data_IF_405277187949
#
_entry.id   IF_405277187949
#
_cell.length_a   1.000
_cell.length_b   1.000
_cell.length_c   1.000
_cell.angle_alpha   90.00
_cell.angle_beta   90.00
_cell.angle_gamma   90.00
#
_symmetry.space_group_name_H-M   'P 1'
#
loop_
_entity.id
_entity.type
_entity.pdbx_description
1 polymer ?
#
# COMPACT_ATOMS: atom_id res chain seq x y z
N UNK A 1 8.71 -15.43 -3.83
CA UNK A 1 7.57 -14.50 -2.86
C UNK A 1 5.99 -15.38 -3.22
N UNK A 2 5.39 -15.07 -2.32
CA UNK A 2 4.06 -15.14 -2.78
C UNK A 2 3.37 -13.76 -2.51
N UNK A 3 2.39 -13.39 -3.69
CA UNK A 3 2.07 -11.85 -3.62
C UNK A 3 0.57 -11.51 -3.48
N UNK A 4 0.14 -13.01 -3.87
CA UNK A 4 -1.55 -12.90 -4.27
C UNK A 4 -1.99 -13.99 -4.07
N UNK A 5 -2.82 -14.92 -3.67
CA UNK A 5 -3.79 -15.90 -3.49
C UNK A 5 -5.00 -16.08 -3.50
N UNK A 6 -5.73 -17.16 -3.83
CA UNK A 6 -7.18 -17.27 -4.14
C UNK A 6 -7.28 -18.92 -4.23
N UNK A 7 -8.46 -18.81 -3.31
CA UNK A 7 -8.75 -20.74 -2.82
C UNK A 7 -9.77 -20.63 -2.22
N UNK A 8 -10.30 -21.79 -1.62
CA UNK A 8 -11.41 -22.21 -0.99
C UNK A 8 -11.03 -21.88 0.29
N UNK A 9 -11.72 -21.20 1.44
CA UNK A 9 -11.37 -21.39 2.98
C UNK A 9 -11.72 -22.93 3.50
N UNK A 10 -10.51 -23.33 4.15
CA UNK A 10 -10.63 -24.41 4.39
C UNK A 10 -11.37 -24.03 6.36
N UNK A 11 -10.63 -23.27 6.70
CA UNK A 11 -11.03 -23.09 8.08
C UNK A 11 -10.55 -21.14 8.43
N UNK A 12 -11.03 -20.91 9.25
CA UNK A 12 -10.60 -19.64 10.13
C UNK A 12 -10.38 -19.63 11.66
N UNK A 13 -9.57 -19.26 12.26
CA UNK A 13 -9.49 -19.33 14.02
C UNK A 13 -9.19 -17.55 14.28
N UNK A 14 -10.59 -17.30 14.56
CA UNK A 14 -10.54 -16.36 15.15
C UNK A 14 -9.41 -15.49 16.63
N UNK A 15 -9.40 -16.49 16.91
CA UNK A 15 -8.39 -16.61 18.26
C UNK A 15 -6.58 -16.55 17.79
N UNK A 16 -6.54 -16.95 16.82
CA UNK A 16 -5.02 -16.89 16.54
C UNK A 16 -4.92 -16.27 15.21
N UNK A 17 -6.11 -15.30 14.48
CA UNK A 17 -5.69 -14.52 13.59
C UNK A 17 -5.31 -15.49 12.60
N UNK A 18 -6.43 -16.32 12.27
CA UNK A 18 -5.43 -17.35 11.18
C UNK A 18 -6.50 -17.61 9.90
N UNK A 19 -6.59 -18.20 8.80
CA UNK A 19 -7.29 -18.27 7.67
C UNK A 19 -6.25 -19.52 7.20
N UNK A 20 -6.83 -20.83 6.70
CA UNK A 20 -6.44 -21.84 6.10
C UNK A 20 -7.24 -21.22 4.78
N UNK A 21 -6.78 -21.48 3.69
CA UNK A 21 -7.08 -21.68 2.58
C UNK A 21 -6.35 -22.88 1.46
N UNK A 22 -7.32 -23.46 0.74
CA UNK A 22 -7.05 -24.38 -0.10
C UNK A 22 -7.20 -23.99 -1.61
N UNK A 23 -5.83 -24.12 -2.12
CA UNK A 23 -5.27 -24.00 -3.15
C UNK A 23 -4.76 -24.94 -4.47
N UNK A 24 -5.84 -25.46 -4.74
CA UNK A 24 -5.69 -26.45 -5.92
C UNK A 24 -5.00 -28.16 -4.83
N UNK A 25 -5.67 -28.26 -3.53
CA UNK A 25 -4.80 -29.26 -2.71
C UNK A 25 -3.36 -28.60 -1.62
N UNK A 26 -3.22 -27.60 -2.03
CA UNK A 26 -2.09 -27.27 -1.07
C UNK A 26 -2.56 -26.19 0.09
N UNK A 27 -2.81 -26.51 1.12
CA UNK A 27 -3.20 -25.69 2.00
C UNK A 27 -2.08 -24.17 2.40
N UNK A 28 -2.82 -23.14 2.38
CA UNK A 28 -1.61 -21.75 2.90
C UNK A 28 -2.41 -21.50 4.07
N UNK A 29 -1.70 -21.46 5.02
CA UNK A 29 -2.05 -20.72 6.15
C UNK A 29 -1.96 -19.06 6.67
N UNK A 30 -2.75 -18.36 6.29
CA UNK A 30 -2.34 -16.95 6.67
C UNK A 30 -2.27 -16.67 7.41
N UNK A 31 -1.96 -15.13 8.26
CA UNK A 31 -2.24 -14.52 9.46
C UNK A 31 -2.87 -13.33 8.80
N UNK A 32 -4.00 -12.77 9.22
CA UNK A 32 -4.63 -11.75 9.08
C UNK A 32 -5.00 -10.94 10.43
N UNK A 33 -5.40 -9.59 9.69
CA UNK A 33 -5.83 -8.64 10.79
C UNK A 33 -7.13 -8.98 11.29
N UNK A 34 -7.43 -8.38 12.60
CA UNK A 34 -9.34 -8.32 12.82
C UNK A 34 -10.39 -7.75 11.72
N UNK A 35 -9.73 -6.55 11.22
CA UNK A 35 -10.58 -6.56 10.11
C UNK A 35 -11.04 -7.32 8.76
N UNK A 36 -9.70 -7.87 8.20
CA UNK A 36 -9.53 -8.96 7.50
C UNK A 36 -10.14 -9.96 7.62
N UNK A 37 -10.10 -10.58 9.11
CA UNK A 37 -10.89 -11.74 9.08
C UNK A 37 -12.70 -11.53 9.37
N UNK A 38 -12.78 -10.41 9.78
CA UNK A 38 -14.28 -9.98 9.99
C UNK A 38 -14.84 -10.61 8.32
N UNK A 39 -14.08 -10.12 7.25
CA UNK A 39 -14.34 -10.17 5.71
C UNK A 39 -14.08 -11.70 5.53
N UNK A 40 -13.69 -12.56 5.85
CA UNK A 40 -13.39 -14.30 5.18
C UNK A 40 -15.18 -14.71 5.79
N UNK A 41 -14.97 -15.09 4.21
CA UNK A 41 -16.36 -15.96 4.06
C UNK A 41 -16.44 -17.16 5.24
N UNK A 42 -17.41 -18.21 5.01
CA UNK A 42 -17.57 -19.02 5.48
C UNK A 42 -16.62 -20.14 4.84
N UNK A 43 -16.19 -21.52 5.52
CA UNK A 43 -15.64 -22.80 4.90
C UNK A 43 -16.05 -22.93 3.33
N UNK A 44 -15.59 -23.24 2.59
CA UNK A 44 -16.25 -23.75 1.09
C UNK A 44 -16.20 -22.60 0.07
N UNK A 45 -16.18 -21.58 0.91
CA UNK A 45 -16.26 -20.17 -0.28
C UNK A 45 -15.04 -19.90 -0.80
N UNK A 46 -15.24 -19.54 -1.70
CA UNK A 46 -13.54 -18.61 -2.61
C UNK A 46 -13.12 -17.72 -1.83
N UNK A 47 -11.69 -17.13 -1.33
CA UNK A 47 -11.16 -15.89 -0.96
C UNK A 47 -10.31 -15.57 -1.65
N UNK A 48 -10.02 -14.59 -1.94
CA UNK A 48 -8.57 -13.66 -2.31
C UNK A 48 -8.44 -12.73 -1.59
N UNK A 49 -6.90 -12.62 -1.32
CA UNK A 49 -5.93 -12.07 -0.47
C UNK A 49 -4.63 -11.54 -1.25
N UNK A 50 -4.47 -10.19 -1.24
CA UNK A 50 -3.25 -9.82 -0.88
C UNK A 50 -2.12 -10.62 0.12
N UNK A 51 -1.25 -10.78 -0.87
CA UNK A 51 -0.02 -11.19 0.60
C UNK A 51 0.98 -10.59 0.71
N UNK A 52 1.82 -10.75 1.85
CA UNK A 52 3.26 -10.38 1.99
C UNK A 52 3.83 -12.07 2.58
N UNK A 53 4.44 -12.33 2.06
CA UNK A 53 5.70 -13.36 2.53
C UNK A 53 6.96 -12.45 3.69
N UNK A 54 6.79 -13.64 4.49
CA UNK A 54 7.84 -12.82 5.70
C UNK A 54 8.79 -14.22 5.62
N UNK A 55 9.99 -13.47 5.19
CA UNK A 55 10.87 -15.10 5.49
C UNK A 55 11.92 -14.62 6.70
N UNK A 56 12.32 -15.57 7.72
CA UNK A 56 13.69 -15.37 8.46
C UNK A 56 13.87 -17.04 8.33
N UNK A 57 15.34 -17.02 8.93
CA UNK A 57 16.04 -18.23 8.71
C UNK A 57 15.51 -19.28 9.30
N UNK A 58 14.25 -19.19 10.16
CA UNK A 58 13.95 -20.50 11.30
C UNK A 58 12.49 -20.32 10.72
N UNK A 59 11.61 -19.07 9.80
CA UNK A 59 10.38 -19.30 9.59
C UNK A 59 10.03 -18.73 7.98
N UNK A 60 9.03 -19.44 7.39
CA UNK A 60 8.39 -18.80 6.65
C UNK A 60 7.17 -18.64 7.02
N UNK A 61 6.31 -17.19 6.83
CA UNK A 61 5.18 -16.78 7.37
C UNK A 61 4.10 -15.84 6.32
N UNK A 62 3.33 -16.25 6.07
CA UNK A 62 1.94 -15.68 4.83
C UNK A 62 1.75 -14.34 5.93
N UNK A 63 0.97 -13.30 5.43
CA UNK A 63 0.22 -12.17 5.76
C UNK A 63 -0.56 -11.94 4.72
N UNK A 64 -2.33 -12.31 5.06
CA UNK A 64 -3.05 -11.55 4.04
C UNK A 64 -3.81 -10.62 4.42
N UNK A 65 -4.22 -9.80 3.71
CA UNK A 65 -5.13 -8.47 3.66
C UNK A 65 -5.75 -8.78 2.81
N UNK A 66 -7.20 -7.88 2.47
CA UNK A 66 -8.48 -7.81 2.10
C UNK A 66 -8.25 -6.80 1.13
N UNK A 67 -7.14 -6.11 1.19
CA UNK A 67 -6.68 -5.12 0.12
C UNK A 67 -5.20 -4.49 -0.34
N UNK A 68 -5.01 -4.13 -1.36
CA UNK A 68 -3.77 -4.03 -1.75
C UNK A 68 -2.93 -2.40 -0.86
N UNK A 69 -3.73 -2.25 -0.53
CA UNK A 69 -3.33 -0.45 0.40
C UNK A 69 -2.88 -1.06 1.81
N UNK A 70 -3.57 -2.35 2.16
CA UNK A 70 -3.44 -2.31 3.91
C UNK A 70 -1.71 -3.39 4.09
N UNK A 71 -1.72 -3.92 2.75
CA UNK A 71 -1.01 -4.60 2.07
C UNK A 71 0.55 -3.76 2.15
N UNK A 72 0.75 -2.67 1.56
CA UNK A 72 1.52 -1.50 1.43
C UNK A 72 1.75 -1.26 2.67
N UNK A 73 0.31 -0.81 3.38
CA UNK A 73 0.57 -0.01 5.16
C UNK A 73 1.43 -0.98 5.97
N UNK A 74 0.95 -2.33 5.94
CA UNK A 74 1.63 -3.62 6.54
C UNK A 74 3.00 -3.25 6.42
N UNK A 75 3.61 -2.85 5.34
CA UNK A 75 5.24 -2.79 5.02
C UNK A 75 6.00 -2.43 5.22
N UNK A 76 5.01 -0.63 5.20
CA UNK A 76 5.26 0.74 5.76
C UNK A 76 5.18 0.65 7.49
N UNK A 77 4.61 0.14 8.55
CA UNK A 77 4.27 -0.11 9.84
C UNK A 77 5.54 -1.54 10.14
N UNK A 78 5.97 -2.53 9.14
CA UNK A 78 6.99 -2.71 9.77
C UNK A 78 8.55 -2.59 9.08
N UNK A 79 8.56 -1.76 8.38
CA UNK A 79 9.94 -0.74 7.89
C UNK A 79 10.03 0.10 9.56
N UNK A 80 9.42 0.33 10.13
CA UNK A 80 9.42 1.37 11.52
C UNK A 80 10.32 0.62 12.64
N UNK A 81 11.37 0.85 13.00
CA UNK A 81 11.94 0.23 13.59
C UNK A 81 11.03 -0.24 15.47
N UNK A 82 11.49 -1.63 15.79
CA UNK A 82 10.50 -2.05 16.99
C UNK A 82 9.25 -2.40 16.60
N UNK A 83 8.29 -1.80 15.66
CA UNK A 83 7.40 -2.67 14.61
C UNK A 83 7.63 -3.75 14.05
N UNK A 84 7.18 -4.93 14.98
CA UNK A 84 7.13 -6.63 14.12
C UNK A 84 5.67 -6.69 13.32
N UNK A 85 5.62 -7.57 12.85
CA UNK A 85 4.37 -8.00 12.10
C UNK A 85 3.23 -8.07 13.14
N UNK A 86 3.15 -8.62 14.13
CA UNK A 86 2.35 -8.90 15.14
C UNK A 86 1.64 -7.19 15.76
N UNK A 87 2.44 -6.02 15.68
CA UNK A 87 2.04 -5.00 16.00
C UNK A 87 1.80 -4.61 14.77
N UNK A 88 2.30 -4.77 13.52
CA UNK A 88 1.78 -4.14 12.13
C UNK A 88 0.15 -4.67 12.01
N UNK A 89 -0.12 -5.71 12.22
CA UNK A 89 -1.50 -6.37 12.11
C UNK A 89 -2.65 -5.81 12.97
N UNK A 90 -1.72 -5.44 14.54
CA UNK A 90 -2.54 -5.38 15.47
C UNK A 90 -3.12 -4.22 15.66
N UNK A 91 -2.30 -3.01 14.58
CA UNK A 91 -2.30 -1.69 14.54
C UNK A 91 -3.25 -1.46 13.21
N UNK A 92 -3.19 -2.65 12.18
CA UNK A 92 -4.46 -2.58 11.17
C UNK A 92 -6.09 -3.37 11.18
N UNK A 93 -5.59 -4.16 12.37
CA UNK A 93 -6.53 -4.67 12.72
C UNK A 93 -7.52 -3.40 13.70
N UNK A 94 -6.95 -2.48 14.18
CA UNK A 94 -7.16 -1.64 15.31
C UNK A 94 -8.27 -0.62 14.90
N UNK A 95 -8.06 -0.22 13.47
CA UNK A 95 -8.79 0.80 13.45
C UNK A 95 -8.79 0.91 11.59
N UNK A 96 -9.91 1.69 11.06
CA UNK A 96 -10.24 1.86 9.75
C UNK A 96 -8.86 1.84 8.95
N UNK A 97 -8.14 1.83 7.56
CA UNK A 97 -7.29 2.15 7.04
C UNK A 97 -6.86 3.59 6.95
N UNK A 98 -8.28 4.29 6.07
CA UNK A 98 -8.40 5.43 6.53
C UNK A 98 -7.88 6.16 7.71
N UNK A 99 -8.19 6.13 8.48
CA UNK A 99 -8.18 6.45 9.98
C UNK A 99 -6.80 6.20 10.47
N UNK A 100 -6.00 5.46 10.05
CA UNK A 100 -4.61 5.02 10.12
C UNK A 100 -4.15 6.11 9.40
N UNK A 101 -3.94 6.09 8.46
CA UNK A 101 -3.32 7.38 7.08
C UNK A 101 -3.93 8.68 7.68
N UNK A 102 -4.79 9.05 7.96
CA UNK A 102 -4.91 10.83 8.67
C UNK A 102 -4.62 10.70 10.47
N UNK A 103 -4.14 9.79 10.82
CA UNK A 103 -3.61 10.01 12.31
C UNK A 103 -2.20 9.85 12.11
N UNK A 104 -1.78 9.40 10.98
CA UNK A 104 -0.24 9.60 10.94
C UNK A 104 0.10 10.48 10.18
N UNK A 105 -0.54 11.53 8.85
CA UNK A 105 -0.56 12.79 8.33
C UNK A 105 -0.80 13.60 9.28
N UNK A 106 -1.66 13.50 10.62
CA UNK A 106 -1.81 14.79 11.40
C UNK A 106 -0.85 14.70 12.60
N UNK A 107 -0.06 13.51 12.54
CA UNK A 107 0.77 13.58 13.88
C UNK A 107 0.37 13.12 14.93
N UNK A 108 -1.13 12.38 15.00
CA UNK A 108 -1.74 12.01 16.12
C UNK A 108 -0.96 10.59 16.72
N UNK A 109 -0.12 10.62 16.99
CA UNK A 109 0.41 9.62 17.99
C UNK A 109 -0.31 8.95 18.83
N UNK A 110 -1.12 9.88 19.31
CA UNK A 110 -2.03 9.83 20.72
C UNK A 110 -2.79 8.41 20.53
N UNK A 111 -3.48 8.70 19.82
CA UNK A 111 -5.13 7.51 18.95
C UNK A 111 -4.33 6.75 18.50
N UNK A 112 -2.99 6.54 18.12
CA UNK A 112 -2.09 5.06 17.84
C UNK A 112 -2.18 4.55 18.81
N UNK A 113 -1.91 5.07 20.32
CA UNK A 113 -1.67 4.31 20.85
C UNK A 113 -2.37 3.55 21.71
N UNK A 114 -3.82 3.62 21.57
CA UNK A 114 -4.68 2.76 21.90
C UNK A 114 -4.77 1.33 21.24
N UNK A 115 -3.99 1.69 20.27
CA UNK A 115 -4.04 0.19 19.21
C UNK A 115 -3.01 -0.95 20.55
N UNK A 116 -3.56 -2.06 20.92
CA UNK A 116 -2.65 -3.24 21.92
C UNK A 116 -1.45 -3.70 20.68
N UNK A 117 -0.59 -3.07 22.10
CA UNK A 117 0.71 -3.44 21.92
C UNK A 117 1.64 -2.05 21.15
N UNK A 118 1.40 -0.93 20.94
CA UNK A 118 1.57 0.42 20.43
C UNK A 118 1.57 1.29 21.88
N UNK A 119 2.77 1.33 22.25
CA UNK A 119 3.01 2.51 23.24
C UNK A 119 3.68 3.78 22.72
N UNK A 120 3.66 4.82 23.63
CA UNK A 120 3.75 6.05 23.04
C UNK A 120 5.34 6.23 22.27
N UNK A 121 6.40 5.99 22.21
CA UNK A 121 7.32 5.78 22.24
C UNK A 121 7.38 4.86 20.81
N UNK A 122 6.68 4.11 20.18
CA UNK A 122 6.43 3.31 18.85
C UNK A 122 5.18 4.20 18.38
N UNK A 123 4.70 4.58 19.12
CA UNK A 123 3.73 5.42 18.12
C UNK A 123 3.96 7.09 17.58
N UNK A 124 4.93 7.30 18.36
CA UNK A 124 5.29 8.76 17.49
C UNK A 124 6.64 8.43 16.62
N UNK A 125 7.65 6.86 17.07
CA UNK A 125 8.42 6.63 16.04
C UNK A 125 7.27 6.03 14.64
N UNK A 126 6.45 5.53 14.49
CA UNK A 126 5.31 5.42 13.40
C UNK A 126 5.19 6.34 12.75
N UNK A 127 4.75 8.00 13.45
CA UNK A 127 4.48 8.93 13.16
C UNK A 127 5.73 9.48 12.31
N UNK A 128 6.65 9.58 13.04
CA UNK A 128 7.61 10.13 12.57
C UNK A 128 8.50 9.78 11.16
N UNK A 129 8.60 8.66 10.99
CA UNK A 129 9.07 7.65 9.94
C UNK A 129 8.35 7.37 8.89
N UNK A 130 6.92 7.32 9.00
CA UNK A 130 5.83 7.27 7.86
C UNK A 130 5.49 8.70 7.51
N UNK A 131 4.94 9.63 8.12
CA UNK A 131 4.41 10.83 7.87
C UNK A 131 4.51 10.95 6.56
N UNK A 132 6.36 11.48 6.38
CA UNK A 132 6.61 11.79 4.99
C UNK A 132 6.78 10.99 3.48
N UNK A 133 6.95 9.46 4.32
CA UNK A 133 6.77 8.70 2.80
C UNK A 133 5.20 8.53 2.60
N UNK A 134 4.24 8.69 3.64
CA UNK A 134 2.50 8.53 3.30
C UNK A 134 2.41 9.64 2.13
N UNK A 135 2.94 10.81 2.29
CA UNK A 135 2.64 12.32 1.94
C UNK A 135 3.43 11.86 0.10
N UNK A 136 4.67 10.81 -0.08
CA UNK A 136 4.91 10.79 -1.28
C UNK A 136 4.81 9.73 -1.56
N UNK A 137 3.61 8.27 -0.90
CA UNK A 137 3.38 7.29 -1.65
C UNK A 137 1.41 8.31 -1.84
N UNK A 138 1.03 8.94 -1.37
CA UNK A 138 -0.23 9.87 -1.96
C UNK A 138 -0.01 10.56 -2.94
N UNK A 139 1.41 11.44 -3.26
CA UNK A 139 1.74 11.70 -4.64
C UNK A 139 2.02 11.31 -5.82
N UNK A 140 2.38 10.06 -5.41
CA UNK A 140 2.34 8.97 -6.21
C UNK A 140 1.85 7.85 -6.88
N UNK A 141 0.71 7.61 -6.04
CA UNK A 141 -0.50 6.97 -6.72
C UNK A 141 -1.77 7.77 -7.06
N UNK A 142 -1.71 9.17 -6.52
CA UNK A 142 -2.44 10.21 -7.53
C UNK A 142 -4.15 9.70 -6.49
N UNK A 143 -3.52 9.16 -5.01
CA UNK A 143 -5.37 9.43 -4.52
C UNK A 143 -5.92 11.03 -4.15
N UNK A 144 -7.21 10.49 -4.42
CA UNK A 144 -7.62 11.88 -4.12
C UNK A 144 -8.04 11.98 -2.69
N UNK A 145 -7.69 13.28 -2.25
CA UNK A 145 -7.72 13.64 -0.94
C UNK A 145 -9.45 12.94 -0.52
N UNK A 146 -9.50 12.08 0.29
CA UNK A 146 -10.57 11.41 0.94
C UNK A 146 -11.49 12.59 1.72
N UNK A 147 -12.04 13.57 1.39
CA UNK A 147 -13.34 14.28 1.98
C UNK A 147 -13.92 13.50 1.61
N UNK A 148 -15.30 12.78 2.09
CA UNK A 148 -16.62 12.56 1.98
C UNK A 148 -17.79 13.33 1.20
N UNK A 149 -17.32 14.65 1.48
CA UNK A 149 -18.67 15.83 1.24
C UNK A 149 -18.13 16.80 0.11
N UNK A 150 -16.79 16.86 -0.76
CA UNK A 150 -16.26 17.23 -2.03
C UNK A 150 -16.82 17.01 -3.07
N UNK A 151 -17.83 17.10 -3.94
CA UNK A 151 -18.08 16.21 -4.93
C UNK A 151 -16.67 17.30 -6.08
N UNK A 152 -15.27 16.96 -5.96
CA UNK A 152 -14.57 17.06 -6.90
C UNK A 152 -14.36 16.99 -8.77
N UNK A 153 -14.54 17.96 -9.31
CA UNK A 153 -14.50 17.75 -10.79
C UNK A 153 -13.75 16.58 -10.84
N UNK A 154 -13.70 15.61 -11.82
CA UNK A 154 -12.89 14.95 -12.19
C UNK A 154 -11.06 15.44 -13.03
N UNK A 155 -10.02 15.05 -12.49
CA UNK A 155 -9.14 15.68 -12.63
C UNK A 155 -8.95 14.91 -13.90
N UNK A 156 -8.56 16.09 -15.46
CA UNK A 156 -8.15 15.96 -16.42
C UNK A 156 -6.84 14.96 -16.75
N UNK A 157 -7.73 14.44 -17.72
CA UNK A 157 -6.81 13.42 -18.16
C UNK A 157 -4.85 13.66 -18.29
N UNK A 158 -4.70 14.38 -18.65
CA UNK A 158 -3.27 15.48 -18.98
C UNK A 158 -3.06 15.05 -17.70
N UNK A 159 -3.15 15.64 -16.59
CA UNK A 159 -2.66 15.39 -15.16
C UNK A 159 -2.57 14.48 -14.45
N UNK A 160 -3.76 13.82 -14.98
CA UNK A 160 -3.28 12.28 -14.39
C UNK A 160 -2.18 11.32 -15.29
N UNK A 161 -1.91 11.33 -16.67
CA UNK A 161 -1.03 10.97 -17.54
C UNK A 161 0.73 11.70 -16.95
N UNK A 162 0.83 12.93 -16.83
CA UNK A 162 1.81 13.43 -16.03
C UNK A 162 2.33 13.01 -15.07
N UNK A 163 1.36 12.58 -14.24
CA UNK A 163 1.58 12.03 -12.55
C UNK A 163 2.17 10.81 -13.06
N UNK A 164 1.65 10.09 -13.58
CA UNK A 164 1.98 8.48 -13.65
C UNK A 164 3.29 7.89 -14.54
N UNK A 165 3.27 8.97 -15.96
CA UNK A 165 4.50 9.21 -15.78
C UNK A 165 5.43 9.71 -15.36
N UNK A 166 5.62 10.33 -14.57
CA UNK A 166 6.59 10.70 -13.48
C UNK A 166 6.97 9.67 -12.52
N UNK A 167 6.21 9.16 -11.85
CA UNK A 167 6.28 7.72 -10.78
C UNK A 167 6.77 6.92 -11.53
N UNK A 168 6.51 6.21 -12.63
CA UNK A 168 7.77 5.94 -13.39
C UNK A 168 8.34 5.83 -13.68
N UNK A 169 9.27 7.03 -14.16
CA UNK A 169 10.53 7.32 -14.62
C UNK A 169 11.18 7.63 -13.11
N UNK A 170 10.55 8.46 -12.09
CA UNK A 170 11.04 7.95 -10.69
C UNK A 170 11.19 6.59 -10.46
N UNK A 171 10.40 5.26 -10.53
CA UNK A 171 10.79 4.02 -10.20
C UNK A 171 11.92 3.09 -10.98
N UNK A 172 12.22 4.01 -12.08
CA UNK A 172 13.49 3.60 -12.40
C UNK A 172 14.62 4.28 -12.59
N UNK A 173 14.96 4.77 -11.19
CA UNK A 173 15.57 5.43 -10.55
C UNK A 173 16.46 6.91 -11.17
N UNK A 174 15.20 7.12 -11.44
CA UNK A 174 16.00 9.17 -12.55
C UNK A 174 15.57 10.08 -11.34
N UNK A 175 16.29 11.19 -11.31
CA UNK A 175 15.85 11.79 -10.10
C UNK A 175 15.03 13.29 -10.03
N UNK A 176 13.87 13.26 -10.07
CA UNK A 176 12.82 14.59 -9.83
C UNK A 176 12.86 15.40 -10.03
N UNK A 177 14.39 16.14 -9.87
CA UNK A 177 14.38 17.39 -10.79
C UNK A 177 14.94 17.34 -12.35
N UNK A 178 15.39 16.36 -12.60
CA UNK A 178 15.84 15.57 -14.14
C UNK A 178 14.47 15.36 -15.30
N UNK A 179 13.44 14.27 -14.27
CA UNK A 179 12.39 13.74 -14.83
C UNK A 179 11.48 15.22 -15.10
N UNK A 180 11.22 16.51 -14.06
CA UNK A 180 10.29 17.28 -14.42
C UNK A 180 10.61 18.34 -15.68
N UNK A 181 12.23 18.56 -15.60
CA UNK A 181 12.31 19.08 -16.83
C UNK A 181 12.39 18.32 -18.28
N UNK A 182 12.48 16.79 -18.00
CA UNK A 182 13.10 16.60 -19.77
C UNK A 182 10.83 16.51 -19.78
N UNK A 183 10.56 15.79 -18.72
CA UNK A 183 8.59 15.38 -19.07
C UNK A 183 7.71 16.69 -19.74
N UNK A 184 7.94 18.50 -18.75
CA UNK A 184 7.59 19.00 -19.18
C UNK A 184 6.99 19.59 -20.78
N UNK A 185 8.22 19.50 -21.45
CA UNK A 185 7.95 19.85 -22.78
C UNK A 185 7.55 18.22 -23.94
N UNK A 186 7.59 17.40 -22.74
CA UNK A 186 6.78 15.92 -24.00
C UNK A 186 5.32 16.54 -23.53
N UNK A 187 4.49 16.74 -22.90
CA UNK A 187 3.27 16.95 -22.39
C UNK A 187 3.00 18.38 -23.00
N UNK A 188 3.80 19.13 -23.62
CA UNK A 188 3.18 20.40 -24.34
C UNK A 188 2.99 19.91 -25.48
N UNK A 189 4.07 19.03 -25.81
CA UNK A 189 3.96 18.35 -27.59
C UNK A 189 2.99 17.01 -27.82
N UNK A 190 2.05 16.96 -26.76
CA UNK A 190 1.27 15.70 -26.84
C UNK A 190 -0.13 16.01 -26.64
N UNK A 191 -0.82 15.02 -27.09
CA UNK A 191 -2.18 15.66 -27.59
C UNK A 191 -2.86 14.62 -26.29
N UNK A 192 -3.95 14.78 -26.36
CA UNK A 192 -4.68 14.27 -24.95
C UNK A 192 -5.55 12.45 -25.16
N UNK A 193 -4.63 12.27 -26.69
CA UNK A 193 -4.59 11.01 -26.95
C UNK A 193 -3.41 10.34 -27.02
N UNK A 194 -2.81 10.72 -26.28
CA UNK A 194 -1.54 10.36 -26.45
C UNK A 194 -1.11 9.10 -25.49
N UNK A 195 -1.02 7.78 -25.58
CA UNK A 195 -0.47 6.83 -24.76
C UNK A 195 0.56 7.16 -23.82
N UNK A 196 0.37 6.53 -22.48
CA UNK A 196 1.54 7.14 -21.71
C UNK A 196 3.19 6.55 -21.45
N UNK A 197 2.89 5.28 -22.08
CA UNK A 197 4.02 4.51 -23.12
C UNK A 197 4.53 5.12 -24.13
N UNK A 198 4.05 5.65 -24.87
CA UNK A 198 4.96 6.85 -25.39
C UNK A 198 5.44 8.24 -25.12
N UNK A 199 4.78 8.62 -23.80
CA UNK A 199 4.90 9.76 -23.42
C UNK A 199 6.16 9.23 -22.49
N UNK A 200 6.53 8.42 -21.78
CA UNK A 200 7.53 7.42 -20.82
C UNK A 200 8.81 7.72 -21.91
N UNK A 201 8.11 7.02 -22.73
CA UNK A 201 9.31 6.41 -24.20
C UNK A 201 10.29 8.07 -24.65
N UNK A 202 9.58 8.97 -25.06
CA UNK A 202 10.02 10.57 -25.20
C UNK A 202 11.01 10.92 -24.20
N UNK A 203 10.36 11.18 -23.15
CA UNK A 203 10.66 11.47 -21.66
C UNK A 203 12.08 10.80 -21.49
N UNK A 204 12.43 9.13 -21.58
CA UNK A 204 13.44 8.81 -21.66
C UNK A 204 14.19 8.59 -22.34
N UNK A 205 14.21 8.98 -23.97
CA UNK A 205 14.98 9.75 -24.67
C UNK A 205 15.52 10.72 -24.40
N UNK A 206 14.91 12.25 -23.48
CA UNK A 206 15.45 13.81 -23.46
C UNK A 206 16.02 13.33 -22.48
N UNK A 207 16.02 11.83 -21.33
CA UNK A 207 17.18 11.91 -20.60
C UNK A 207 18.46 11.49 -20.90
N UNK A 208 18.19 10.49 -21.42
CA UNK A 208 19.77 9.31 -22.25
C UNK A 208 20.34 10.55 -22.77
N UNK A 209 19.89 11.27 -23.90
CA UNK A 209 20.55 12.82 -25.04
C UNK A 209 21.46 13.51 -24.08
N UNK A 210 21.42 13.69 -22.84
CA UNK A 210 22.43 14.17 -22.31
C UNK A 210 23.50 13.32 -21.07
#
# INVERSE_FOLDING_TARGET
>A
MIGWIHGEVLSRDPAAGLVLLDVRGVGYELRVSLQTLADVPEPEDALSLWVHTHVREDQLALYGFSTSEERVMFRLLTSVPKVGPKNALATLGGMALSNLVACISEGDAKTLTKTPGIGKRTAEQIVLTLRDKLEGLKLALGAPDLDPDEAVEAPSLESTLATQAHAMLMGMGWKGKAVDKALAPVLEDSSADTPLDEIVRRTLAKLMDR
#
